data_IF_831179315058
#
_entry.id   IF_831179315058
#
_cell.length_a   1.000
_cell.length_b   1.000
_cell.length_c   1.000
_cell.angle_alpha   90.00
_cell.angle_beta   90.00
_cell.angle_gamma   90.00
#
_symmetry.space_group_name_H-M   'P 1'
#
loop_
_entity.id
_entity.type
_entity.pdbx_description
1 polymer ?
#
# COMPACT_ATOMS: atom_id res chain seq x y z
N UNK A 1 -53.03 31.97 39.86
CA UNK A 1 -52.64 31.74 38.41
C UNK A 1 -50.89 31.27 38.43
N UNK A 2 -50.60 30.26 38.69
CA UNK A 2 -49.56 30.11 38.74
C UNK A 2 -49.01 28.89 36.97
N UNK A 3 -48.14 30.22 36.48
CA UNK A 3 -47.51 29.59 34.91
C UNK A 3 -46.12 28.95 35.49
N UNK A 4 -46.56 27.39 34.84
CA UNK A 4 -45.73 26.83 35.12
C UNK A 4 -44.78 26.59 33.67
N UNK A 5 -43.01 27.21 33.42
CA UNK A 5 -42.88 27.32 32.56
C UNK A 5 -41.82 25.80 32.50
N UNK A 6 -42.55 24.85 31.67
CA UNK A 6 -41.75 23.68 31.06
C UNK A 6 -40.47 24.08 30.23
N UNK A 7 -39.58 23.58 30.32
CA UNK A 7 -37.83 23.82 29.90
C UNK A 7 -37.65 22.58 29.22
N UNK A 8 -38.13 22.34 28.22
CA UNK A 8 -37.82 20.94 27.06
C UNK A 8 -36.31 21.47 26.95
N UNK A 9 -35.70 20.29 27.74
CA UNK A 9 -34.46 19.79 27.40
C UNK A 9 -34.08 19.04 25.94
N UNK A 10 -33.97 19.84 24.88
CA UNK A 10 -33.24 18.60 23.83
C UNK A 10 -32.51 17.98 23.56
N UNK A 11 -32.29 16.96 24.42
CA UNK A 11 -31.13 15.84 24.03
C UNK A 11 -30.88 16.12 22.70
N UNK A 12 -29.59 16.26 22.39
CA UNK A 12 -29.68 15.96 21.10
C UNK A 12 -28.41 14.60 20.56
N UNK A 13 -29.23 13.17 19.90
CA UNK A 13 -28.29 12.14 19.78
C UNK A 13 -27.39 12.82 18.96
N UNK A 14 -25.50 12.58 19.55
CA UNK A 14 -25.03 12.79 18.74
C UNK A 14 -24.88 11.42 18.32
N UNK A 15 -25.09 11.91 17.21
CA UNK A 15 -24.60 10.32 16.05
C UNK A 15 -23.09 9.87 16.60
N UNK A 16 -22.38 8.78 16.44
CA UNK A 16 -21.54 8.56 16.06
C UNK A 16 -20.93 8.37 15.34
N UNK A 17 -20.32 9.51 14.30
CA UNK A 17 -19.63 9.53 13.07
C UNK A 17 -19.24 8.02 12.79
N UNK A 18 -19.61 7.39 11.80
CA UNK A 18 -19.08 6.00 11.45
C UNK A 18 -17.19 6.68 10.80
N UNK A 19 -16.42 6.38 11.34
CA UNK A 19 -15.11 6.27 11.35
C UNK A 19 -14.74 6.01 9.54
N UNK A 20 -13.89 6.69 9.29
CA UNK A 20 -13.43 6.58 7.62
C UNK A 20 -12.87 5.16 7.86
N UNK A 21 -13.43 4.58 6.46
CA UNK A 21 -12.90 2.92 5.95
C UNK A 21 -11.61 3.53 4.56
N UNK A 22 -10.80 2.64 5.45
CA UNK A 22 -9.19 2.59 4.95
C UNK A 22 -9.30 1.22 4.48
N UNK A 23 -8.51 1.13 2.59
CA UNK A 23 -8.35 -0.20 2.54
C UNK A 23 -6.47 0.37 2.07
N UNK A 24 -6.29 -0.78 2.56
CA UNK A 24 -4.42 -1.27 1.85
C UNK A 24 -4.29 -2.55 1.57
N UNK A 25 -4.01 -1.86 -0.06
CA UNK A 25 -3.65 -3.51 -0.83
C UNK A 25 -2.25 -3.30 -1.17
N UNK A 26 -1.92 -4.40 -0.95
CA UNK A 26 -0.22 -4.86 -1.01
C UNK A 26 0.52 -6.00 -0.90
N UNK A 27 1.83 -6.32 -0.70
CA UNK A 27 2.56 -7.56 -0.76
C UNK A 27 2.61 -7.35 0.94
N UNK A 28 3.94 -8.51 1.20
CA UNK A 28 4.28 -8.98 2.50
C UNK A 28 4.83 -7.61 3.38
N UNK A 29 5.83 -6.21 2.18
CA UNK A 29 5.98 -4.97 3.35
C UNK A 29 4.88 -4.34 3.39
N UNK A 30 3.51 -4.48 3.01
CA UNK A 30 2.11 -3.46 2.99
C UNK A 30 1.44 -4.49 4.49
N UNK A 31 1.72 -5.90 4.51
CA UNK A 31 1.35 -6.64 5.94
C UNK A 31 2.16 -6.53 6.96
N UNK A 32 3.90 -5.85 6.75
CA UNK A 32 4.55 -5.76 7.43
C UNK A 32 3.98 -3.76 8.41
N UNK A 33 3.91 -3.46 7.71
CA UNK A 33 3.57 -1.90 8.22
C UNK A 33 2.10 -1.39 8.73
N UNK A 34 1.24 -2.43 7.68
CA UNK A 34 -0.57 -2.12 8.04
C UNK A 34 -0.69 -1.90 9.73
N UNK A 35 -0.29 -3.18 11.02
CA UNK A 35 -0.92 -3.15 11.90
C UNK A 35 -0.42 -1.53 12.91
N UNK A 36 0.90 -1.04 12.62
CA UNK A 36 1.53 0.43 12.85
C UNK A 36 0.60 1.14 12.56
N UNK A 37 0.08 0.97 11.16
CA UNK A 37 -0.77 2.57 10.33
C UNK A 37 -1.93 2.15 11.64
N UNK A 38 -2.88 1.21 11.80
CA UNK A 38 -3.87 1.11 12.41
C UNK A 38 -3.57 1.64 13.71
N UNK A 39 -2.78 1.11 14.40
CA UNK A 39 -2.29 2.12 15.63
C UNK A 39 -2.55 3.83 15.56
N UNK A 40 -1.80 3.95 14.46
CA UNK A 40 -1.23 5.62 14.82
C UNK A 40 -3.01 6.23 13.90
N UNK A 41 -3.94 5.40 13.23
CA UNK A 41 -4.56 5.81 12.74
C UNK A 41 -6.04 5.69 13.87
N UNK A 42 -5.86 5.41 15.20
CA UNK A 42 -6.77 4.45 16.29
C UNK A 42 -8.01 5.89 16.07
N UNK A 43 -9.10 5.52 16.19
CA UNK A 43 -9.70 6.47 16.62
C UNK A 43 -9.92 7.52 15.32
N UNK A 44 -9.05 7.73 14.44
CA UNK A 44 -9.34 8.67 13.25
C UNK A 44 -10.23 8.14 12.06
N UNK A 45 -9.46 6.54 11.65
CA UNK A 45 -10.18 6.19 10.51
C UNK A 45 -10.08 4.23 11.09
N UNK A 46 -10.86 3.32 9.96
CA UNK A 46 -10.96 2.24 10.07
C UNK A 46 -9.93 1.61 9.46
N UNK A 47 -8.27 0.73 9.31
CA UNK A 47 -7.71 0.26 8.37
C UNK A 47 -7.89 -1.26 8.72
N UNK A 48 -8.10 -1.41 7.23
CA UNK A 48 -8.04 -2.83 6.66
C UNK A 48 -6.85 -3.25 6.06
N UNK A 49 -6.43 -4.03 5.31
CA UNK A 49 -5.42 -4.66 4.80
C UNK A 49 -6.19 -6.17 3.64
N UNK A 50 -5.86 -5.64 2.77
CA UNK A 50 -6.07 -6.77 1.40
C UNK A 50 -5.93 -8.04 2.64
N UNK A 51 -6.83 -9.34 1.78
CA UNK A 51 -6.54 -10.59 2.58
C UNK A 51 -5.70 -11.88 1.61
N UNK A 52 -4.83 -11.77 2.58
CA UNK A 52 -3.16 -12.33 2.05
C UNK A 52 -2.16 -11.31 1.69
N UNK A 53 -2.08 -11.99 0.49
CA UNK A 53 -0.35 -11.21 0.26
C UNK A 53 -1.04 -10.64 -1.80
N UNK A 54 -0.25 -9.37 -2.13
CA UNK A 54 -1.23 -9.17 -3.14
C UNK A 54 -0.02 -9.47 -4.44
N UNK A 55 1.31 -10.40 -4.38
CA UNK A 55 1.94 -10.27 -5.38
C UNK A 55 2.52 -9.41 -6.48
N UNK A 56 2.25 -10.22 -7.38
CA UNK A 56 2.40 -9.10 -8.84
C UNK A 56 1.23 -8.56 -9.44
N UNK A 57 1.17 -7.45 -10.25
CA UNK A 57 0.39 -6.42 -10.77
C UNK A 57 -0.47 -7.57 -11.61
N UNK A 58 0.07 -8.50 -11.90
CA UNK A 58 -1.46 -9.31 -12.65
C UNK A 58 -2.41 -10.28 -11.61
N UNK A 59 -1.56 -10.41 -10.62
CA UNK A 59 -2.39 -11.31 -9.44
C UNK A 59 -3.14 -10.40 -9.29
N UNK A 60 -2.58 -8.93 -9.06
CA UNK A 60 -3.37 -7.47 -9.07
C UNK A 60 -4.76 -7.43 -9.28
N UNK A 61 -4.61 -7.76 -11.19
CA UNK A 61 -6.05 -8.10 -11.91
C UNK A 61 -6.87 -8.79 -11.48
N UNK A 62 -6.20 -9.67 -11.16
CA UNK A 62 -7.34 -10.92 -10.72
C UNK A 62 -8.22 -11.29 -9.71
N UNK A 63 -7.39 -9.99 -8.55
CA UNK A 63 -8.40 -10.40 -7.16
C UNK A 63 -8.77 -9.08 -6.99
N UNK A 64 -8.42 -8.13 -7.77
CA UNK A 64 -8.45 -7.03 -7.55
C UNK A 64 -9.87 -6.53 -6.90
N UNK A 65 -11.26 -7.12 -7.32
CA UNK A 65 -12.53 -6.92 -7.21
C UNK A 65 -12.70 -7.70 -5.81
N UNK A 66 -12.12 -8.75 -5.64
CA UNK A 66 -12.67 -9.57 -4.34
C UNK A 66 -12.00 -8.83 -3.05
N UNK A 67 -11.01 -7.86 -3.03
CA UNK A 67 -10.31 -7.01 -2.08
C UNK A 67 -10.84 -6.17 -2.14
N UNK A 68 -12.07 -5.35 -2.97
CA UNK A 68 -12.48 -4.27 -2.82
C UNK A 68 -13.99 -4.39 -2.31
N UNK A 69 -14.68 -5.55 -2.76
CA UNK A 69 -15.90 -6.23 -2.24
C UNK A 69 -16.62 -5.25 -2.42
N UNK A 70 -17.73 -5.14 -1.38
CA UNK A 70 -19.04 -4.12 -1.42
C UNK A 70 -18.91 -3.04 -0.67
N UNK A 71 -17.51 -2.84 0.20
CA UNK A 71 -17.34 -1.82 0.87
C UNK A 71 -17.30 -0.46 0.56
N UNK A 72 -17.62 0.48 1.13
CA UNK A 72 -17.41 1.62 0.71
C UNK A 72 -16.26 2.03 1.60
N UNK A 73 -15.07 2.27 0.38
CA UNK A 73 -14.09 2.56 1.15
C UNK A 73 -14.01 4.64 0.93
N UNK A 74 -13.28 5.04 2.33
CA UNK A 74 -12.95 6.31 1.94
C UNK A 74 -11.63 7.14 1.51
N UNK A 75 -10.39 6.09 1.19
CA UNK A 75 -9.43 6.24 1.01
C UNK A 75 -8.86 4.51 0.86
N UNK A 76 -8.16 4.23 -0.59
CA UNK A 76 -7.38 3.27 -0.93
C UNK A 76 -5.71 3.52 -1.12
N UNK A 77 -4.81 3.10 -0.35
CA UNK A 77 -3.72 3.35 -0.17
C UNK A 77 -3.30 1.53 -0.84
N UNK A 78 -2.33 1.93 -1.93
CA UNK A 78 -2.15 0.86 -2.82
C UNK A 78 -0.65 0.71 -3.21
N UNK A 79 -0.10 -0.40 -3.76
CA UNK A 79 1.40 -0.91 -3.87
C UNK A 79 1.51 -2.27 -4.73
N UNK A 80 2.36 -1.92 -5.89
CA UNK A 80 2.74 -3.42 -6.77
C UNK A 80 4.28 -2.93 -7.11
N UNK A 81 4.98 -3.81 -7.20
CA UNK A 81 6.38 -3.74 -7.79
C UNK A 81 7.65 -4.97 -7.73
N UNK A 82 7.83 -4.92 -6.00
CA UNK A 82 8.47 -6.06 -5.59
C UNK A 82 8.40 -7.41 -5.67
N UNK A 83 7.24 -7.64 -6.69
CA UNK A 83 6.74 -9.16 -7.00
C UNK A 83 7.27 -9.02 -8.36
N UNK A 84 7.06 -8.11 -9.04
CA UNK A 84 6.72 -7.88 -10.71
C UNK A 84 8.20 -7.73 -11.47
N UNK A 85 9.31 -7.18 -10.80
CA UNK A 85 10.76 -6.87 -10.88
C UNK A 85 11.47 -8.02 -10.37
N UNK A 86 10.78 -9.21 -9.63
CA UNK A 86 12.02 -9.91 -9.10
C UNK A 86 11.69 -10.82 -10.22
N UNK A 87 13.37 -11.76 -10.38
CA UNK A 87 13.60 -12.66 -11.13
C UNK A 87 13.18 -14.19 -10.70
N UNK A 88 12.77 -15.11 -10.85
CA UNK A 88 12.72 -16.97 -10.22
C UNK A 88 12.92 -17.41 -11.46
N UNK A 89 14.04 -18.62 -10.83
CA UNK A 89 13.79 -19.98 -12.07
C UNK A 89 13.16 -20.87 -10.80
N UNK A 90 12.47 -22.07 -11.60
CA UNK A 90 11.92 -23.18 -10.67
C UNK A 90 13.16 -23.95 -10.04
N UNK A 91 14.48 -23.92 -10.06
CA UNK A 91 15.35 -24.78 -9.49
C UNK A 91 15.70 -24.39 -8.60
N UNK A 92 15.35 -22.55 -8.49
CA UNK A 92 16.35 -22.32 -7.33
C UNK A 92 15.77 -22.30 -5.90
N UNK A 93 16.93 -22.78 -4.99
CA UNK A 93 16.65 -23.29 -3.47
C UNK A 93 16.17 -21.86 -2.53
N UNK A 94 16.32 -20.78 -3.21
CA UNK A 94 16.15 -19.11 -2.64
C UNK A 94 14.69 -19.49 -2.60
N UNK A 95 13.76 -19.40 -0.86
CA UNK A 95 12.65 -18.82 -0.97
C UNK A 95 11.80 -17.94 -2.21
N UNK A 96 10.84 -18.25 -2.59
CA UNK A 96 10.05 -17.96 -3.71
C UNK A 96 10.85 -18.34 -5.20
N UNK A 97 11.38 -18.79 -5.27
CA UNK A 97 12.46 -19.42 -6.48
C UNK A 97 13.09 -17.94 -6.39
N UNK A 98 13.40 -17.41 -6.23
CA UNK A 98 14.29 -15.71 -6.42
C UNK A 98 15.63 -15.95 -7.27
N UNK A 99 15.74 -15.68 -8.05
CA UNK A 99 17.03 -16.23 -8.62
C UNK A 99 17.58 -14.77 -10.24
N UNK A 100 18.25 -13.63 -9.61
CA UNK A 100 18.45 -12.81 -10.76
C UNK A 100 19.45 -12.89 -11.57
N UNK A 101 19.97 -13.88 -11.86
CA UNK A 101 20.98 -14.49 -12.51
C UNK A 101 20.60 -15.32 -14.01
N UNK A 102 19.90 -16.46 -13.41
CA UNK A 102 19.43 -17.73 -14.12
C UNK A 102 17.77 -17.42 -14.36
N UNK A 103 16.60 -16.66 -13.89
CA UNK A 103 15.39 -16.68 -13.33
C UNK A 103 15.20 -15.89 -14.51
N UNK A 104 13.91 -15.77 -14.84
CA UNK A 104 12.60 -14.87 -15.91
C UNK A 104 12.33 -14.09 -15.16
N UNK A 105 12.50 -12.58 -15.42
CA UNK A 105 11.63 -11.70 -15.09
C UNK A 105 9.97 -11.64 -14.87
N UNK A 106 9.35 -11.56 -13.51
CA UNK A 106 8.34 -11.79 -13.12
C UNK A 106 6.87 -11.08 -14.12
N UNK A 107 6.96 -9.65 -14.24
CA UNK A 107 6.33 -9.04 -15.42
C UNK A 107 7.18 -7.89 -15.68
N UNK A 108 7.24 -7.81 -17.27
CA UNK A 108 8.13 -6.63 -18.03
C UNK A 108 7.49 -5.61 -17.35
N UNK A 109 8.42 -4.35 -17.79
CA UNK A 109 8.26 -2.98 -16.86
C UNK A 109 6.65 -2.30 -17.87
N UNK A 110 6.70 -2.93 -18.87
CA UNK A 110 5.59 -2.05 -20.35
C UNK A 110 4.52 -3.16 -19.98
N UNK A 111 4.50 -4.57 -18.98
CA UNK A 111 3.08 -5.16 -19.11
C UNK A 111 2.71 -4.22 -17.58
N UNK A 112 3.51 -4.32 -16.46
CA UNK A 112 3.05 -3.60 -15.38
C UNK A 112 2.68 -1.89 -15.72
N UNK A 113 3.37 -1.16 -16.27
CA UNK A 113 2.60 -0.52 -16.23
C UNK A 113 1.19 -0.57 -17.11
N UNK A 114 0.88 -1.34 -18.01
CA UNK A 114 -0.52 -1.85 -18.69
C UNK A 114 -1.26 -2.23 -17.21
N UNK A 115 -0.91 -2.80 -16.38
CA UNK A 115 -1.23 -3.70 -15.37
C UNK A 115 -2.16 -2.45 -14.52
N UNK A 116 -0.93 -1.71 -14.19
CA UNK A 116 -1.63 -0.76 -13.21
C UNK A 116 -2.19 0.20 -13.82
N UNK A 117 -2.39 0.55 -15.07
CA UNK A 117 -3.50 1.57 -15.72
C UNK A 117 -4.63 0.66 -16.16
N UNK A 118 -4.56 -0.36 -15.76
CA UNK A 118 -6.39 -1.09 -15.25
C UNK A 118 -6.38 -0.75 -14.17
N UNK A 119 -5.72 -1.31 -13.47
CA UNK A 119 -6.06 -1.21 -11.78
C UNK A 119 -6.59 -0.05 -11.50
N UNK A 120 -5.78 0.83 -11.70
CA UNK A 120 -5.84 2.21 -11.50
C UNK A 120 -7.81 2.87 -11.91
N UNK A 121 -7.84 2.40 -13.10
CA UNK A 121 -9.02 2.33 -14.30
C UNK A 121 -10.07 1.77 -12.84
N UNK A 122 -9.94 0.67 -12.97
CA UNK A 122 -10.97 -0.20 -11.68
C UNK A 122 -11.01 0.25 -10.38
N UNK A 123 -9.80 0.84 -9.79
CA UNK A 123 -10.40 1.74 -8.30
C UNK A 123 -10.88 2.98 -8.67
N UNK A 124 -10.90 3.82 -9.80
CA UNK A 124 -11.47 5.11 -9.48
C UNK A 124 -13.26 4.76 -9.05
N UNK A 125 -13.35 3.94 -9.49
CA UNK A 125 -15.11 3.07 -9.85
C UNK A 125 -15.49 3.23 -8.51
N UNK A 126 -14.52 3.21 -7.57
CA UNK A 126 -15.27 3.00 -6.08
C UNK A 126 -15.61 4.21 -5.24
N UNK A 127 -14.92 5.41 -5.81
CA UNK A 127 -14.88 6.53 -5.85
C UNK A 127 -14.23 7.05 -4.50
N UNK A 128 -13.56 6.22 -3.40
CA UNK A 128 -11.98 6.28 -3.05
C UNK A 128 -10.89 7.58 -3.40
N UNK A 129 -10.79 8.21 -2.38
CA UNK A 129 -9.37 8.41 -2.47
C UNK A 129 -8.20 7.91 -2.88
N UNK A 130 -7.38 7.91 -3.70
CA UNK A 130 -6.55 6.84 -3.92
C UNK A 130 -4.93 7.69 -3.92
N UNK A 131 -4.65 6.52 -3.08
CA UNK A 131 -3.14 6.98 -3.09
C UNK A 131 -2.17 5.66 -2.90
N UNK A 132 -1.18 6.40 -4.35
CA UNK A 132 -0.29 4.78 -4.97
C UNK A 132 1.06 5.37 -3.86
N UNK A 133 1.51 4.19 -3.24
CA UNK A 133 2.77 3.73 -2.92
C UNK A 133 3.62 3.42 -3.52
N UNK A 134 4.93 3.93 -3.80
CA UNK A 134 6.14 3.39 -4.24
C UNK A 134 6.67 2.29 -3.80
N UNK A 135 7.00 1.24 -4.67
CA UNK A 135 7.78 0.23 -4.53
C UNK A 135 9.15 0.70 -3.35
N UNK A 136 9.40 -0.08 -2.01
CA UNK A 136 10.34 0.11 -1.57
C UNK A 136 11.82 -0.04 -2.08
N UNK A 137 12.70 0.40 -1.65
CA UNK A 137 14.53 0.02 -2.12
C UNK A 137 14.48 -1.55 -2.09
N UNK A 138 15.86 -2.04 -3.24
CA UNK A 138 16.23 -3.21 -3.28
C UNK A 138 17.13 -3.22 -3.08
N UNK A 139 17.71 -3.72 -1.72
CA UNK A 139 18.71 -3.77 -1.20
C UNK A 139 19.87 -4.75 -1.55
N UNK A 140 21.61 -4.38 -2.06
CA UNK A 140 22.34 -4.69 -2.46
C UNK A 140 22.49 -6.73 -1.90
N UNK A 141 23.45 -7.42 -2.79
CA UNK A 141 22.72 -8.60 -2.28
C UNK A 141 21.28 -9.57 -2.31
N UNK A 142 20.37 -8.52 -2.34
CA UNK A 142 19.02 -9.21 -2.75
C UNK A 142 19.23 -10.27 -4.08
N UNK A 143 18.93 -12.11 -3.87
CA UNK A 143 18.89 -12.95 -4.77
C UNK A 143 18.28 -13.14 -5.92
N UNK A 144 16.84 -12.31 -6.09
CA UNK A 144 16.01 -12.02 -7.28
C UNK A 144 15.52 -11.17 -7.77
N UNK A 145 16.25 -10.34 -7.12
CA UNK A 145 15.92 -7.91 -7.80
C UNK A 145 16.97 -7.83 -8.06
N UNK A 146 17.26 -7.35 -8.51
CA UNK A 146 18.92 -5.87 -9.14
C UNK A 146 18.55 -5.24 -8.84
N UNK A 147 19.67 -4.09 -7.77
CA UNK A 147 19.62 -2.75 -7.47
C UNK A 147 19.31 -1.81 -8.73
N UNK A 148 18.29 -1.04 -8.34
CA UNK A 148 17.86 -0.28 -9.00
C UNK A 148 16.70 -0.36 -10.12
N UNK A 149 16.20 -1.51 -10.24
CA UNK A 149 14.95 -1.61 -10.80
C UNK A 149 13.81 -1.80 -10.33
N UNK A 150 13.83 -1.48 -8.78
CA UNK A 150 12.64 -0.40 -8.17
C UNK A 150 12.54 1.25 -8.44
N UNK A 151 13.78 1.90 -8.99
CA UNK A 151 13.35 3.43 -9.46
C UNK A 151 12.52 3.09 -11.16
N UNK A 152 13.16 1.94 -11.73
CA UNK A 152 12.74 1.59 -13.22
C UNK A 152 11.09 1.84 -13.13
N UNK A 153 10.56 0.54 -11.97
CA UNK A 153 9.60 0.67 -11.87
C UNK A 153 8.73 1.46 -11.19
N UNK A 154 8.92 2.41 -10.47
CA UNK A 154 8.48 3.70 -9.97
C UNK A 154 8.65 4.66 -10.87
N UNK A 155 9.31 4.57 -11.70
CA UNK A 155 9.03 5.86 -12.70
C UNK A 155 7.75 5.42 -13.72
N UNK A 156 7.83 4.30 -14.20
CA UNK A 156 6.78 3.66 -14.94
C UNK A 156 5.33 3.72 -14.37
N UNK A 157 5.29 3.21 -12.79
CA UNK A 157 4.26 3.59 -12.31
C UNK A 157 3.75 5.43 -11.75
N UNK A 158 4.79 5.90 -11.83
CA UNK A 158 4.44 7.42 -11.45
C UNK A 158 3.61 7.74 -13.06
N UNK A 159 4.30 7.67 -14.07
CA UNK A 159 3.34 7.68 -15.48
C UNK A 159 2.17 7.59 -15.49
N UNK A 160 2.06 6.15 -14.85
CA UNK A 160 0.21 5.98 -14.62
C UNK A 160 -0.53 6.93 -13.49
N UNK A 161 0.47 7.12 -12.66
CA UNK A 161 -0.59 7.75 -11.82
C UNK A 161 -0.32 9.40 -12.41
N UNK A 162 0.68 9.90 -12.68
CA UNK A 162 0.40 11.35 -13.53
C UNK A 162 -1.05 11.24 -14.17
N UNK A 163 -0.82 10.27 -15.12
CA UNK A 163 -2.01 10.08 -16.37
C UNK A 163 -3.37 9.99 -15.02
N UNK A 164 -3.70 9.26 -14.51
CA UNK A 164 -5.00 9.22 -13.34
C UNK A 164 -5.25 10.34 -12.75
N UNK A 165 -4.15 11.38 -12.51
CA UNK A 165 -4.14 12.09 -11.05
C UNK A 165 -4.25 11.28 -9.69
N UNK A 166 -3.14 10.27 -9.56
CA UNK A 166 -3.63 9.68 -8.13
C UNK A 166 -1.86 10.43 -7.37
N UNK A 167 -2.64 10.61 -6.18
CA UNK A 167 -1.60 11.03 -5.18
C UNK A 167 -0.29 10.47 -4.93
N UNK A 168 0.85 10.22 -5.09
CA UNK A 168 1.92 9.07 -4.51
C UNK A 168 2.57 9.77 -2.81
N UNK A 169 2.64 8.56 -2.43
CA UNK A 169 3.54 8.20 -0.90
C UNK A 169 4.72 7.42 -1.63
N UNK A 170 6.15 8.35 -1.40
CA UNK A 170 6.72 7.50 -1.85
C UNK A 170 7.79 7.12 -0.66
N UNK A 171 7.37 5.75 -0.46
CA UNK A 171 8.23 4.70 0.75
C UNK A 171 9.53 4.69 -0.12
N UNK A 172 10.12 4.93 -1.11
CA UNK A 172 11.02 4.17 -2.22
C UNK A 172 12.06 5.19 -1.40
N UNK A 173 12.09 6.88 -1.55
CA UNK A 173 12.90 7.39 -0.65
C UNK A 173 12.81 7.32 0.97
N UNK A 174 11.85 7.24 1.90
CA UNK A 174 11.68 6.68 2.81
C UNK A 174 12.89 5.28 2.81
N UNK A 175 12.71 4.40 2.44
CA UNK A 175 13.61 3.00 2.64
C UNK A 175 14.39 3.01 1.95
N UNK A 176 14.81 4.22 1.10
CA UNK A 176 16.52 4.36 0.57
C UNK A 176 17.54 4.68 1.82
N UNK A 177 16.74 5.78 2.94
CA UNK A 177 16.97 6.42 3.75
C UNK A 177 17.88 5.14 5.23
N UNK A 178 17.17 4.29 5.00
CA UNK A 178 17.43 3.03 6.09
C UNK A 178 18.65 3.21 6.41
N UNK A 179 19.31 2.77 7.34
CA UNK A 179 20.45 2.01 7.81
C UNK A 179 19.89 0.77 8.05
N UNK A 180 21.40 -0.14 8.00
CA UNK A 180 21.22 -1.56 7.82
C UNK A 180 20.75 -2.38 8.31
N UNK A 181 20.44 -1.87 9.73
CA UNK A 181 19.49 -2.71 11.04
C UNK A 181 17.82 -2.39 10.74
N UNK A 182 16.96 -1.77 9.91
CA UNK A 182 15.99 -1.54 9.61
C UNK A 182 15.75 -2.55 8.29
N UNK A 183 16.55 -3.30 7.76
CA UNK A 183 15.89 -4.69 7.50
C UNK A 183 16.50 -5.74 8.22
N UNK A 184 15.77 -6.78 8.02
CA UNK A 184 15.56 -8.38 8.80
C UNK A 184 16.98 -9.06 8.36
N UNK A 185 17.59 -8.77 7.39
CA UNK A 185 19.11 -9.40 7.23
C UNK A 185 19.38 -8.68 5.66
N UNK A 186 20.74 -8.60 5.93
CA UNK A 186 21.78 -8.08 4.16
C UNK A 186 20.83 -8.76 3.62
N UNK A 187 20.61 -8.15 2.28
CA UNK A 187 20.25 -8.43 0.83
C UNK A 187 18.63 -9.36 1.41
N UNK A 188 17.85 -8.61 2.03
CA UNK A 188 16.45 -8.65 2.24
C UNK A 188 16.03 -7.63 2.10
N UNK A 189 15.03 -7.34 1.61
CA UNK A 189 13.56 -6.81 1.24
C UNK A 189 12.83 -5.59 2.33
N UNK A 190 12.52 -6.97 3.14
CA UNK A 190 11.57 -7.07 4.34
C UNK A 190 12.70 -6.01 5.34
N UNK A 191 11.77 -5.36 6.22
CA UNK A 191 12.08 -4.38 7.21
C UNK A 191 12.00 -5.55 8.59
N UNK A 192 12.37 -4.78 9.68
CA UNK A 192 12.18 -4.97 10.96
C UNK A 192 10.99 -4.34 11.44
N UNK A 193 10.30 -4.90 12.55
CA UNK A 193 9.72 -3.59 13.19
C UNK A 193 9.69 -2.36 13.38
N UNK A 194 10.98 -2.07 13.45
CA UNK A 194 11.36 -0.16 13.71
C UNK A 194 11.26 -0.14 12.33
N UNK A 195 11.76 -0.59 11.27
CA UNK A 195 11.86 -0.39 9.47
C UNK A 195 9.98 -0.11 9.10
N UNK A 196 9.34 -1.32 9.57
CA UNK A 196 8.11 -0.98 9.34
C UNK A 196 7.01 0.05 9.68
N UNK A 197 7.78 0.29 11.06
CA UNK A 197 7.23 1.18 12.00
C UNK A 197 7.16 3.09 11.06
N UNK A 198 8.50 2.99 10.49
CA UNK A 198 9.10 4.52 9.67
C UNK A 198 8.20 4.42 8.85
N UNK A 199 7.98 3.04 7.90
CA UNK A 199 6.89 3.17 6.83
C UNK A 199 5.69 3.54 7.17
N UNK A 200 5.17 2.94 8.31
CA UNK A 200 3.51 3.10 8.73
C UNK A 200 3.71 4.90 8.97
N UNK A 201 4.22 4.89 9.38
CA UNK A 201 4.14 7.05 10.25
C UNK A 201 4.07 7.40 8.07
N UNK A 202 4.88 6.88 7.54
CA UNK A 202 4.86 7.96 6.01
C UNK A 202 3.51 7.99 5.80
N UNK A 203 3.07 6.51 5.84
CA UNK A 203 1.54 5.86 4.68
C UNK A 203 0.47 6.30 5.65
N UNK A 204 0.63 6.70 7.00
CA UNK A 204 -0.48 7.19 8.62
C UNK A 204 -0.62 8.80 7.53
N UNK A 205 0.95 9.49 7.72
CA UNK A 205 0.47 10.65 7.29
C UNK A 205 -0.31 10.66 5.84
N UNK A 206 0.18 10.46 4.67
CA UNK A 206 -0.39 10.27 3.67
C UNK A 206 -2.21 9.61 3.42
N UNK A 207 -2.19 9.14 4.29
CA UNK A 207 -4.18 8.67 4.53
C UNK A 207 -4.61 9.98 5.46
N UNK A 208 -4.20 10.78 6.34
CA UNK A 208 -4.38 11.56 7.43
C UNK A 208 -4.76 12.81 6.22
N UNK A 209 -3.70 12.65 5.47
CA UNK A 209 -3.36 14.44 4.37
C UNK A 209 -4.89 14.17 3.44
N UNK A 210 -4.80 12.56 3.20
CA UNK A 210 -5.92 12.51 1.83
C UNK A 210 -8.08 12.87 2.73
N UNK A 211 -7.57 11.83 4.31
CA UNK A 211 -9.19 12.53 4.59
C UNK A 211 -9.36 14.29 5.10
N UNK A 212 -8.73 14.32 5.22
CA UNK A 212 -8.56 16.51 5.43
C UNK A 212 -9.18 16.89 3.99
N UNK A 213 -8.69 16.47 2.58
CA UNK A 213 -9.27 17.24 1.87
C UNK A 213 -10.99 16.51 1.19
#
# INVERSE_FOLDING_TARGET
MLVLLLCSVFVGTVHAQDLPEVLIIGDSISIGYTPAVAAELEGKAVVRHNPGNAQDSGTGLKKLDRWIGTEQWDVIHFNWGLWDLCYRHPQSKVQGNRDKVNGTLTTSVEQYEQNLDEIVSRLKKTNAKLIWAHTTTVPEGEAGRKVGDDTIYNEAAERVMIKHGIAVNDLNQVSDSFAAGLFVAPGNVHFTAEGSKKLAAAVSNAISNALQE
#
